data_IF_941328176544
#
_entry.id   IF_941328176544
#
_cell.length_a   1.000
_cell.length_b   1.000
_cell.length_c   1.000
_cell.angle_alpha   90.00
_cell.angle_beta   90.00
_cell.angle_gamma   90.00
#
_symmetry.space_group_name_H-M   'P 1'
#
loop_
_entity.id
_entity.type
_entity.pdbx_description
1 polymer ?
#
# COMPACT_ATOMS: atom_id res chain seq x y z
N UNK A 1 35.63 -49.20 -45.91
CA UNK A 1 34.62 -49.52 -45.19
C UNK A 1 33.98 -49.23 -44.29
N UNK A 2 33.53 -48.02 -43.81
CA UNK A 2 33.19 -47.37 -42.98
C UNK A 2 32.93 -45.68 -43.51
N UNK A 3 31.43 -45.56 -43.59
CA UNK A 3 30.78 -44.47 -43.84
C UNK A 3 29.20 -44.92 -44.37
N UNK A 4 28.83 -45.24 -43.24
CA UNK A 4 26.86 -45.58 -43.42
C UNK A 4 26.61 -45.27 -42.35
N UNK A 5 25.52 -44.37 -42.03
CA UNK A 5 24.63 -43.83 -41.36
C UNK A 5 25.22 -42.07 -40.99
N UNK A 6 24.36 -41.38 -42.09
CA UNK A 6 24.50 -40.07 -42.36
C UNK A 6 23.11 -39.88 -43.08
N UNK A 7 21.89 -40.07 -42.75
CA UNK A 7 20.34 -39.39 -42.89
C UNK A 7 19.48 -40.11 -41.96
N UNK A 8 19.09 -39.92 -40.73
CA UNK A 8 18.00 -40.11 -40.18
C UNK A 8 17.53 -39.96 -39.03
N UNK A 9 17.75 -38.58 -38.86
CA UNK A 9 17.61 -38.06 -37.31
C UNK A 9 17.01 -36.45 -37.71
N UNK A 10 16.60 -36.40 -38.78
CA UNK A 10 16.29 -34.92 -39.01
C UNK A 10 14.33 -34.42 -38.80
N UNK A 11 13.64 -35.78 -38.28
CA UNK A 11 12.01 -35.30 -38.46
C UNK A 11 11.17 -35.69 -37.39
N UNK A 12 11.91 -36.45 -36.46
CA UNK A 12 10.91 -37.38 -35.23
C UNK A 12 10.57 -36.04 -33.99
N UNK A 13 10.61 -35.20 -33.92
CA UNK A 13 10.30 -33.58 -33.10
C UNK A 13 9.55 -32.84 -33.33
N UNK A 14 8.97 -32.75 -34.69
CA UNK A 14 8.37 -31.58 -35.28
C UNK A 14 6.68 -31.82 -34.81
N UNK A 15 6.16 -32.94 -33.92
CA UNK A 15 5.26 -33.48 -33.43
C UNK A 15 4.15 -33.04 -32.29
N UNK A 16 5.07 -32.79 -31.16
CA UNK A 16 5.13 -32.71 -30.11
C UNK A 16 5.09 -31.85 -29.39
N UNK A 17 5.12 -30.25 -29.97
CA UNK A 17 4.77 -28.91 -29.21
C UNK A 17 3.48 -27.99 -29.71
N UNK A 18 2.15 -28.69 -30.33
CA UNK A 18 0.78 -28.28 -30.13
C UNK A 18 -0.20 -28.42 -29.33
N UNK A 19 0.24 -29.20 -28.07
CA UNK A 19 -0.78 -29.10 -27.12
C UNK A 19 -0.80 -28.74 -25.53
N UNK A 20 -0.53 -28.06 -25.66
CA UNK A 20 -0.11 -26.80 -24.47
C UNK A 20 0.15 -25.17 -24.51
N UNK A 21 -0.73 -24.53 -24.42
CA UNK A 21 -0.75 -23.30 -24.26
C UNK A 21 -1.81 -22.55 -25.14
N UNK A 22 -3.21 -22.75 -24.68
CA UNK A 22 -4.22 -22.24 -24.15
C UNK A 22 -3.74 -21.34 -23.52
N UNK A 23 -3.74 -20.08 -23.29
CA UNK A 23 -3.49 -18.93 -22.53
C UNK A 23 -5.05 -18.81 -21.79
N UNK A 24 -4.71 -19.64 -20.45
CA UNK A 24 -5.53 -19.74 -19.06
C UNK A 24 -5.82 -18.44 -19.19
N UNK A 25 -6.47 -17.36 -19.67
CA UNK A 25 -6.88 -16.25 -19.19
C UNK A 25 -8.24 -16.48 -17.86
N UNK A 26 -8.09 -17.19 -16.83
CA UNK A 26 -8.92 -17.20 -16.06
C UNK A 26 -8.59 -16.98 -14.84
N UNK A 27 -7.46 -15.63 -14.41
CA UNK A 27 -7.39 -15.17 -13.20
C UNK A 27 -8.90 -14.33 -13.49
N UNK A 28 -10.03 -14.17 -12.89
CA UNK A 28 -10.98 -13.17 -12.83
C UNK A 28 -9.77 -11.94 -12.88
N UNK A 29 -9.76 -10.80 -13.97
CA UNK A 29 -9.47 -9.58 -13.85
C UNK A 29 -9.72 -9.43 -12.58
N UNK A 30 -9.18 -8.73 -11.54
CA UNK A 30 -9.46 -7.63 -10.35
C UNK A 30 -10.09 -6.66 -11.08
N UNK A 31 -10.47 -5.96 -10.30
CA UNK A 31 -10.68 -4.37 -10.71
C UNK A 31 -9.97 -3.58 -11.16
N UNK A 32 -10.17 -2.69 -12.36
CA UNK A 32 -9.41 -1.84 -12.68
C UNK A 32 -9.26 -0.76 -12.30
N UNK A 33 -7.97 -0.33 -11.82
CA UNK A 33 -8.00 0.94 -10.85
C UNK A 33 -7.06 1.68 -11.69
N UNK A 34 -7.19 3.27 -12.03
CA UNK A 34 -6.58 4.12 -12.44
C UNK A 34 -5.24 4.29 -11.55
N UNK A 35 -4.00 4.29 -12.42
CA UNK A 35 -3.28 4.62 -11.43
C UNK A 35 -2.58 6.14 -11.59
N UNK A 36 -2.72 6.10 -10.01
CA UNK A 36 -2.40 7.78 -9.45
C UNK A 36 -0.95 8.33 -9.63
N UNK A 37 -0.86 10.02 -9.97
CA UNK A 37 0.33 10.89 -9.77
C UNK A 37 1.18 11.08 -8.42
N UNK A 38 1.47 9.79 -7.57
CA UNK A 38 2.22 10.19 -6.62
C UNK A 38 3.66 10.92 -6.52
N UNK A 39 3.74 11.82 -5.43
CA UNK A 39 5.26 12.68 -5.31
C UNK A 39 5.98 11.24 -4.86
N UNK A 40 5.89 10.31 -3.95
CA UNK A 40 6.52 9.17 -3.75
C UNK A 40 6.96 8.12 -4.73
N UNK A 41 6.75 8.44 -5.87
CA UNK A 41 6.67 7.32 -7.03
C UNK A 41 8.04 7.12 -7.42
N UNK A 42 8.58 5.85 -7.62
CA UNK A 42 9.95 5.60 -8.90
C UNK A 42 11.27 5.70 -7.63
N UNK A 43 12.59 5.92 -8.56
CA UNK A 43 13.77 5.70 -8.10
C UNK A 43 14.00 6.86 -6.64
N UNK A 44 13.62 7.94 -7.29
CA UNK A 44 13.57 9.34 -6.27
C UNK A 44 12.62 9.90 -5.49
N UNK A 45 11.41 9.36 -5.50
CA UNK A 45 10.12 9.62 -5.02
C UNK A 45 10.49 10.21 -3.34
N UNK A 46 9.21 10.98 -3.29
CA UNK A 46 9.68 11.47 -1.93
C UNK A 46 8.15 11.91 -1.33
N UNK A 47 7.79 12.09 0.37
CA UNK A 47 6.23 12.30 0.83
C UNK A 47 6.68 13.46 0.48
N UNK A 48 5.42 13.91 0.24
CA UNK A 48 5.08 15.67 0.26
C UNK A 48 4.10 15.30 2.11
N UNK A 49 4.62 16.33 2.42
CA UNK A 49 4.28 16.30 4.09
C UNK A 49 2.87 17.58 4.57
N UNK A 50 2.86 18.52 4.09
CA UNK A 50 1.36 18.99 3.61
C UNK A 50 0.10 17.89 3.60
N UNK A 51 0.86 17.40 2.07
CA UNK A 51 -0.32 15.87 1.76
C UNK A 51 -0.58 14.76 2.65
N UNK A 52 0.54 14.84 3.35
CA UNK A 52 0.35 13.90 4.78
C UNK A 52 -0.40 14.24 6.23
N UNK A 53 0.03 15.66 6.17
CA UNK A 53 -0.49 15.95 7.45
C UNK A 53 -2.21 16.45 7.20
N UNK A 54 -2.70 16.07 6.03
CA UNK A 54 -4.02 16.56 5.40
C UNK A 54 -4.35 15.31 5.83
N UNK A 55 -3.61 14.05 4.98
CA UNK A 55 -3.99 12.48 5.14
C UNK A 55 -4.58 12.23 6.06
N UNK A 56 -3.92 12.45 7.57
CA UNK A 56 -3.81 12.24 8.91
C UNK A 56 -4.94 12.55 9.33
N UNK A 57 -4.94 14.42 9.29
CA UNK A 57 -6.16 14.84 9.39
C UNK A 57 -7.60 13.93 8.81
N UNK A 58 -7.90 13.33 7.78
CA UNK A 58 -8.75 12.63 7.47
C UNK A 58 -9.04 11.10 8.33
N UNK A 59 -7.73 10.69 8.35
CA UNK A 59 -7.67 9.19 8.98
C UNK A 59 -8.40 9.62 10.72
N UNK A 60 -8.02 10.42 11.34
CA UNK A 60 -8.64 11.36 12.27
C UNK A 60 -9.88 11.58 12.84
N UNK A 61 -10.22 12.20 11.71
CA UNK A 61 -11.39 12.86 11.79
C UNK A 61 -12.61 11.81 11.13
N UNK A 62 -12.67 11.02 10.10
CA UNK A 62 -13.11 10.33 9.56
C UNK A 62 -12.45 8.54 9.87
N UNK A 63 -11.91 8.06 9.40
CA UNK A 63 -11.73 6.61 9.77
C UNK A 63 -11.28 6.24 11.02
N UNK A 64 -10.44 7.23 12.02
CA UNK A 64 -10.01 6.68 13.23
C UNK A 64 -11.52 5.89 14.42
N UNK A 65 -12.77 6.38 13.92
CA UNK A 65 -14.28 6.07 14.72
C UNK A 65 -14.25 4.31 14.07
N UNK A 66 -13.71 3.62 13.11
CA UNK A 66 -13.93 2.37 12.74
C UNK A 66 -12.68 1.65 12.38
N UNK A 67 -11.73 2.21 11.91
CA UNK A 67 -10.54 2.29 11.63
C UNK A 67 -9.52 1.96 13.00
N UNK A 68 -8.27 1.12 13.29
CA UNK A 68 -7.34 1.24 14.09
C UNK A 68 -5.85 1.44 13.37
N UNK A 69 -5.09 1.72 13.73
CA UNK A 69 -3.64 2.18 13.46
C UNK A 69 -2.68 1.52 14.60
N UNK A 70 -2.74 0.64 14.92
CA UNK A 70 -1.88 -0.23 16.01
C UNK A 70 -0.72 -0.26 15.40
N UNK A 71 -0.01 0.01 14.60
CA UNK A 71 1.37 -0.14 14.37
C UNK A 71 2.22 1.55 14.51
N UNK A 72 1.56 2.54 14.61
CA UNK A 72 1.79 3.96 14.72
C UNK A 72 2.11 4.15 16.03
N UNK A 73 2.45 4.63 16.62
CA UNK A 73 2.49 5.49 17.67
C UNK A 73 2.67 6.88 17.54
N UNK A 74 2.16 8.15 18.27
CA UNK A 74 2.23 9.55 18.03
C UNK A 74 3.49 10.09 17.78
N UNK A 75 4.78 9.62 18.11
CA UNK A 75 6.53 9.89 17.82
C UNK A 75 6.74 9.91 16.62
N UNK A 76 5.83 8.33 16.16
CA UNK A 76 6.01 8.37 14.35
C UNK A 76 6.04 9.25 13.65
N UNK A 77 4.94 10.39 14.37
CA UNK A 77 4.73 11.70 13.11
C UNK A 77 5.56 12.51 12.83
N UNK A 78 6.25 12.60 13.72
CA UNK A 78 7.85 13.72 13.99
C UNK A 78 8.94 13.23 13.71
N UNK A 79 9.31 11.90 13.74
CA UNK A 79 10.78 11.29 13.46
C UNK A 79 11.37 11.53 11.74
N UNK A 80 12.11 11.30 11.18
CA UNK A 80 12.69 11.40 9.91
C UNK A 80 11.88 10.80 9.45
N UNK A 81 11.57 11.40 7.88
CA UNK A 81 10.36 10.85 7.09
C UNK A 81 8.99 10.41 7.71
N UNK A 82 8.74 11.03 8.69
CA UNK A 82 7.29 11.27 9.13
C UNK A 82 6.67 13.07 8.62
N UNK A 83 5.70 13.00 9.10
CA UNK A 83 4.43 14.20 8.77
C UNK A 83 5.28 15.38 9.26
N UNK A 84 6.01 15.39 9.95
CA UNK A 84 7.16 17.08 10.53
C UNK A 84 6.24 17.63 11.31
N UNK A 85 5.75 17.25 12.41
CA UNK A 85 5.22 17.39 13.29
C UNK A 85 6.41 17.46 14.33
N UNK A 86 6.36 18.84 15.43
CA UNK A 86 7.32 18.65 16.15
C UNK A 86 7.01 18.11 17.47
N UNK A 87 7.40 18.13 18.70
CA UNK A 87 7.88 17.18 20.43
C UNK A 87 6.61 18.01 20.65
N UNK A 88 6.18 19.78 20.61
CA UNK A 88 5.37 19.79 21.39
C UNK A 88 4.05 19.81 20.93
N UNK A 89 3.58 19.89 19.44
CA UNK A 89 2.81 19.63 18.38
C UNK A 89 2.62 18.05 18.47
N UNK A 90 3.37 17.00 18.83
CA UNK A 90 2.92 15.29 19.18
C UNK A 90 2.26 15.59 20.57
N UNK A 91 3.10 16.21 21.79
CA UNK A 91 2.47 16.01 22.88
C UNK A 91 1.03 16.33 22.90
N UNK A 92 0.95 17.68 22.49
CA UNK A 92 -0.15 17.82 22.47
C UNK A 92 -1.27 17.21 22.03
N UNK A 93 -1.44 16.91 20.80
CA UNK A 93 -2.03 15.40 19.97
C UNK A 93 -2.15 14.21 20.81
N UNK A 94 -0.89 13.52 21.50
CA UNK A 94 -1.34 13.07 22.12
C UNK A 94 -2.35 12.67 23.30
N UNK A 95 -1.84 14.02 24.17
CA UNK A 95 -2.94 14.28 25.01
C UNK A 95 -4.18 14.53 24.85
N UNK A 96 -4.95 14.69 23.71
CA UNK A 96 -6.52 14.52 23.46
C UNK A 96 -6.69 13.16 23.60
N UNK A 97 -5.89 12.51 23.75
CA UNK A 97 -6.21 10.99 23.95
C UNK A 97 -5.85 10.47 25.22
N UNK A 98 -7.39 9.39 25.24
CA UNK A 98 -7.24 8.47 26.99
C UNK A 98 -7.09 7.07 26.95
N UNK A 99 -5.68 6.81 27.24
CA UNK A 99 -5.53 5.38 27.19
C UNK A 99 -5.28 4.67 28.52
N UNK A 100 -5.86 3.17 28.51
CA UNK A 100 -5.90 2.52 29.86
C UNK A 100 -3.96 2.18 29.96
N UNK A 101 -3.71 2.57 31.44
CA UNK A 101 -2.35 2.05 32.06
C UNK A 101 -2.49 1.34 33.12
N UNK A 102 -1.41 0.50 34.06
CA UNK A 102 -1.16 0.41 35.01
C UNK A 102 -0.83 -1.01 34.85
N UNK A 103 -0.76 -1.97 36.33
CA UNK A 103 -1.32 -1.77 37.75
C UNK A 103 -1.15 -0.19 38.06
N UNK A 104 -1.91 0.02 39.33
CA UNK A 104 -1.07 1.21 40.42
C UNK A 104 -0.66 0.48 41.64
N UNK A 105 -0.46 1.07 42.70
CA UNK A 105 -0.18 0.59 43.89
C UNK A 105 -0.58 -0.08 44.26
N UNK A 106 -2.35 -0.24 43.91
CA UNK A 106 -3.27 -0.68 44.30
C UNK A 106 -3.64 -2.02 43.59
N UNK A 107 -3.49 -2.52 42.90
CA UNK A 107 -3.09 -3.55 42.06
C UNK A 107 -3.99 -3.08 40.82
N UNK A 108 -4.91 -1.74 40.47
CA UNK A 108 -6.28 -1.29 39.70
C UNK A 108 -5.11 -0.74 38.71
N UNK A 109 -6.12 -0.71 37.04
CA UNK A 109 -5.71 -0.03 36.26
C UNK A 109 -6.32 1.21 35.76
N UNK A 110 -5.63 2.11 35.63
CA UNK A 110 -6.39 4.02 35.53
C UNK A 110 -6.54 3.97 34.14
N UNK A 111 -6.51 5.51 34.06
CA UNK A 111 -6.78 6.35 32.67
C UNK A 111 -6.03 7.30 32.87
N UNK A 112 -5.12 7.35 31.40
CA UNK A 112 -4.78 8.99 31.77
C UNK A 112 -3.79 9.38 30.09
N UNK A 113 -3.89 10.83 30.38
CA UNK A 113 -3.71 11.20 29.05
C UNK A 113 -2.38 10.09 28.46
N UNK A 114 -3.03 10.19 26.66
CA UNK A 114 -1.74 9.55 26.50
C UNK A 114 -0.11 10.48 25.78
N UNK A 115 0.74 9.57 25.58
CA UNK A 115 2.04 10.16 25.59
C UNK A 115 2.84 9.84 24.20
N UNK A 116 3.38 10.82 24.10
CA UNK A 116 3.96 10.11 22.55
C UNK A 116 4.35 9.23 21.94
N UNK A 117 4.69 8.57 23.59
CA UNK A 117 5.06 7.20 23.27
C UNK A 117 3.96 5.86 22.83
N UNK A 118 2.53 6.35 23.10
CA UNK A 118 1.72 5.36 23.05
C UNK A 118 1.46 5.33 21.59
N UNK A 119 0.63 4.43 21.25
CA UNK A 119 -0.01 3.69 20.08
C UNK A 119 -1.34 4.58 19.78
N UNK A 120 -1.75 4.76 18.69
CA UNK A 120 -3.04 5.51 18.38
C UNK A 120 -4.03 4.14 19.52
N UNK A 121 -5.14 4.85 20.03
CA UNK A 121 -5.93 4.18 20.57
C UNK A 121 -6.94 3.58 19.85
N UNK A 122 -6.80 1.88 19.36
CA UNK A 122 -8.09 1.82 18.85
C UNK A 122 -9.34 1.57 18.91
N UNK A 123 -10.56 1.75 17.91
CA UNK A 123 -12.03 2.10 18.46
C UNK A 123 -12.48 0.96 18.89
N UNK A 124 -12.09 0.01 18.86
CA UNK A 124 -12.92 -1.07 19.40
C UNK A 124 -11.51 -2.04 20.11
N UNK A 125 -12.24 -2.68 21.65
CA UNK A 125 -11.34 -3.25 22.75
C UNK A 125 -10.88 -4.61 21.73
N UNK A 126 -11.46 -5.60 21.14
CA UNK A 126 -11.34 -6.85 20.54
C UNK A 126 -11.77 -6.43 18.59
N UNK A 127 -11.85 -7.29 17.96
CA UNK A 127 -12.32 -7.98 16.74
C UNK A 127 -14.28 -8.15 17.07
N UNK A 128 -14.56 -9.19 17.89
CA UNK A 128 -15.78 -9.40 17.93
C UNK A 128 -16.23 -7.92 18.10
N UNK A 129 -16.24 -7.60 19.07
CA UNK A 129 -16.96 -5.82 19.56
C UNK A 129 -16.60 -5.16 17.92
N UNK A 130 -15.99 -5.07 17.09
CA UNK A 130 -15.79 -4.58 15.84
C UNK A 130 -16.96 -4.97 15.16
N UNK A 131 -16.70 -6.46 15.09
CA UNK A 131 -17.78 -7.13 13.57
C UNK A 131 -18.82 -6.83 14.27
N UNK A 132 -19.42 -6.96 15.64
CA UNK A 132 -20.80 -6.29 16.07
C UNK A 132 -21.09 -5.05 15.95
N UNK A 133 -20.56 -3.74 15.58
CA UNK A 133 -20.49 -2.89 15.77
C UNK A 133 -21.10 -2.40 13.97
N UNK A 134 -20.00 -3.58 13.34
CA UNK A 134 -20.50 -3.22 11.84
C UNK A 134 -20.94 -4.48 10.99
N UNK A 135 -22.02 -4.29 11.23
CA UNK A 135 -22.94 -5.59 10.84
C UNK A 135 -22.34 -6.71 10.21
N UNK A 136 -21.86 -7.48 11.69
CA UNK A 136 -20.52 -8.63 10.99
C UNK A 136 -19.52 -8.46 10.39
N UNK A 137 -19.10 -7.16 9.71
CA UNK A 137 -17.90 -7.10 9.02
C UNK A 137 -16.61 -6.95 9.79
N UNK A 138 -15.46 -7.04 9.96
CA UNK A 138 -14.23 -6.15 10.51
C UNK A 138 -13.75 -5.38 9.88
N UNK A 139 -13.32 -3.62 10.23
CA UNK A 139 -12.65 -2.97 9.75
C UNK A 139 -11.44 -3.19 10.15
N UNK A 140 -10.35 -3.46 8.47
CA UNK A 140 -9.43 -3.81 8.82
C UNK A 140 -8.36 -2.41 9.86
N UNK A 141 -7.24 -3.16 10.37
CA UNK A 141 -6.13 -2.06 11.10
C UNK A 141 -5.57 -1.36 9.48
N UNK A 142 -5.34 -0.20 9.67
CA UNK A 142 -5.08 0.34 8.26
C UNK A 142 -3.55 0.68 8.15
N UNK A 143 -2.73 -0.10 9.37
CA UNK A 143 -1.70 0.82 9.32
C UNK A 143 -0.87 0.18 8.21
N UNK A 144 -0.71 -0.76 7.83
CA UNK A 144 -0.15 -1.55 6.77
C UNK A 144 -1.05 -1.59 5.55
N UNK A 145 -2.65 -1.26 5.40
CA UNK A 145 -3.40 -1.28 4.24
C UNK A 145 -2.67 -1.10 2.86
N UNK A 146 -1.94 -0.17 2.82
CA UNK A 146 -1.43 0.34 1.49
C UNK A 146 -0.38 -0.85 0.99
N UNK A 147 0.07 -1.67 1.95
CA UNK A 147 1.17 -2.67 1.49
C UNK A 147 0.34 -4.58 1.51
N UNK A 148 -0.98 -4.29 2.23
CA UNK A 148 -1.47 -5.23 2.12
C UNK A 148 -2.51 -5.93 1.52
N UNK A 149 -2.80 -4.85 0.40
CA UNK A 149 -3.61 -4.53 -0.79
C UNK A 149 -2.86 -4.20 -1.84
N UNK A 150 -3.25 -4.47 -3.12
CA UNK A 150 -3.09 -3.70 -4.26
C UNK A 150 -3.27 -4.45 -5.31
N UNK A 151 -4.06 -4.16 -6.42
CA UNK A 151 -4.60 -4.52 -7.66
C UNK A 151 -3.31 -4.81 -8.62
N UNK A 152 -3.13 -5.47 -9.45
CA UNK A 152 -2.03 -5.97 -10.45
C UNK A 152 -2.52 -5.22 -11.56
N UNK A 153 -1.64 -4.25 -12.21
CA UNK A 153 -1.74 -2.97 -13.47
C UNK A 153 -2.34 -3.91 -14.77
N UNK A 154 -2.16 -5.14 -14.72
CA UNK A 154 -2.46 -6.20 -15.94
C UNK A 154 -1.24 -5.94 -17.05
N UNK A 155 -1.35 -7.13 -18.38
CA UNK A 155 -0.38 -6.90 -19.17
C UNK A 155 -0.72 -5.62 -19.85
N UNK A 156 0.48 -5.10 -20.50
CA UNK A 156 1.94 -4.80 -20.41
C UNK A 156 2.34 -4.44 -19.44
N UNK A 157 1.59 -3.56 -18.27
CA UNK A 157 2.38 -2.62 -17.29
C UNK A 157 3.02 -3.05 -16.76
N UNK A 158 3.17 -4.36 -15.86
CA UNK A 158 4.26 -5.25 -15.09
C UNK A 158 5.68 -5.45 -16.05
N UNK A 159 5.37 -4.64 -16.83
CA UNK A 159 7.07 -5.20 -17.86
C UNK A 159 7.54 -3.61 -17.77
N UNK A 160 6.81 -2.54 -18.05
CA UNK A 160 7.20 -1.46 -17.56
C UNK A 160 7.32 -1.05 -16.44
N UNK A 161 6.91 -1.27 -15.47
CA UNK A 161 6.80 -1.13 -14.15
C UNK A 161 8.57 -1.84 -13.64
N UNK A 162 8.60 -2.52 -13.79
CA UNK A 162 10.16 -3.48 -13.80
C UNK A 162 11.16 -2.20 -14.18
N UNK A 163 11.30 -0.84 -15.01
CA UNK A 163 12.04 -0.40 -15.43
C UNK A 163 11.49 0.70 -15.04
N UNK A 164 10.00 1.47 -14.50
CA UNK A 164 10.00 2.71 -13.96
C UNK A 164 10.03 3.03 -12.23
N UNK A 165 10.00 1.55 -11.89
CA UNK A 165 9.74 0.72 -10.40
C UNK A 165 8.86 1.36 -10.19
N UNK A 166 7.60 1.64 -10.65
CA UNK A 166 6.55 1.61 -9.97
C UNK A 166 6.22 0.66 -8.96
N UNK A 167 5.51 0.99 -7.78
CA UNK A 167 4.92 0.18 -7.12
C UNK A 167 4.15 0.69 -6.02
N UNK A 168 3.35 1.51 -6.23
CA UNK A 168 2.12 2.44 -5.63
C UNK A 168 0.87 1.97 -5.40
N UNK A 169 0.98 0.39 -6.43
CA UNK A 169 -0.53 -0.47 -6.64
C UNK A 169 -1.77 0.03 -5.36
N UNK A 170 -1.03 -0.45 -3.88
CA UNK A 170 -1.77 -0.20 -2.91
C UNK A 170 -2.80 1.43 -2.61
N UNK A 171 -1.78 2.16 -2.69
CA UNK A 171 -2.32 3.59 -2.41
C UNK A 171 -3.24 4.02 -3.39
N UNK A 172 -3.04 3.54 -5.27
CA UNK A 172 -4.30 3.62 -6.06
C UNK A 172 -5.14 3.11 -5.66
N UNK A 173 -5.15 1.75 -5.41
CA UNK A 173 -6.01 0.95 -5.11
C UNK A 173 -6.77 1.37 -3.59
N UNK A 174 -6.59 2.08 -2.93
CA UNK A 174 -7.41 2.82 -1.78
C UNK A 174 -8.00 4.00 -2.32
N UNK A 175 -7.46 4.71 -2.93
CA UNK A 175 -7.83 6.01 -3.83
C UNK A 175 -8.97 5.72 -4.33
N UNK A 176 -9.06 4.80 -5.50
CA UNK A 176 -9.99 4.04 -6.27
C UNK A 176 -10.98 3.59 -5.54
N UNK A 177 -10.96 2.72 -4.26
CA UNK A 177 -11.91 2.07 -3.36
C UNK A 177 -12.95 3.26 -3.08
N UNK A 178 -12.21 4.74 -2.54
CA UNK A 178 -12.37 5.80 -1.51
C UNK A 178 -13.52 6.56 -2.95
N UNK A 179 -12.91 6.78 -4.14
CA UNK A 179 -14.22 7.30 -4.51
C UNK A 179 -15.02 6.32 -5.85
N UNK A 180 -14.64 5.32 -5.61
CA UNK A 180 -15.46 4.37 -6.35
C UNK A 180 -16.68 4.14 -6.34
N UNK A 181 -17.60 4.55 -4.91
CA UNK A 181 -18.55 4.19 -4.27
C UNK A 181 -20.04 4.74 -5.72
N UNK A 182 -21.11 4.00 -6.25
CA UNK A 182 -21.67 4.00 -7.22
C UNK A 182 -23.27 3.78 -6.57
N UNK A 183 -23.99 4.74 -6.92
CA UNK A 183 -25.74 4.19 -6.24
C UNK A 183 -26.54 3.16 -7.00
N UNK A 184 -25.89 3.46 -8.52
CA UNK A 184 -26.74 2.32 -10.07
C UNK A 184 -25.56 1.46 -10.02
N UNK A 185 -26.41 0.39 -9.79
CA UNK A 185 -26.39 -1.11 -9.40
C UNK A 185 -26.48 -1.64 -10.53
N UNK A 186 -25.31 -2.35 -11.42
CA UNK A 186 -25.81 -3.07 -12.90
C UNK A 186 -26.94 -4.31 -12.45
N UNK A 187 -27.72 -4.36 -13.56
CA UNK A 187 -28.51 -5.43 -13.20
C UNK A 187 -28.24 -6.99 -13.03
N UNK A 188 -26.97 -7.07 -13.51
CA UNK A 188 -26.71 -8.62 -12.89
C UNK A 188 -25.63 -8.58 -11.62
N UNK A 189 -25.66 -7.46 -11.11
CA UNK A 189 -25.07 -7.81 -9.29
C UNK A 189 -26.50 -7.75 -8.03
N UNK A 190 -26.53 -8.74 -7.54
CA UNK A 190 -27.22 -8.52 -6.43
C UNK A 190 -25.95 -7.80 -4.95
N UNK A 191 -26.31 -6.74 -4.15
CA UNK A 191 -26.02 -6.24 -3.33
C UNK A 191 -26.43 -7.02 -2.01
N UNK A 192 -25.94 -7.62 -0.97
CA UNK A 192 -26.63 -8.30 0.19
C UNK A 192 -27.03 -7.27 1.17
N UNK A 193 -28.00 -7.17 1.76
CA UNK A 193 -28.79 -5.94 2.51
C UNK A 193 -27.70 -5.73 3.58
N UNK A 194 -27.58 -4.57 3.85
CA UNK A 194 -26.55 -3.98 4.68
C UNK A 194 -25.19 -3.95 4.07
N UNK A 195 -24.56 -4.12 2.51
CA UNK A 195 -23.51 -4.20 2.14
C UNK A 195 -24.02 -2.98 0.64
N UNK A 196 -22.49 -2.35 0.17
CA UNK A 196 -22.72 -1.00 -0.51
C UNK A 196 -22.06 -1.43 -2.14
N UNK A 197 -22.53 -1.11 -3.25
CA UNK A 197 -21.76 -1.56 -4.27
C UNK A 197 -20.79 -0.96 -4.41
N UNK A 198 -19.70 -1.09 -5.09
CA UNK A 198 -18.32 -0.64 -5.27
C UNK A 198 -17.32 -1.47 -6.23
N UNK A 199 -17.20 -1.04 -7.76
CA UNK A 199 -16.97 -2.09 -8.50
C UNK A 199 -15.70 -2.51 -8.45
N UNK A 200 -14.58 -1.13 -7.18
CA UNK A 200 -13.77 -1.47 -7.34
C UNK A 200 -12.88 -2.46 -6.02
N UNK A 201 -13.54 -2.70 -5.37
CA UNK A 201 -13.52 -3.38 -4.22
C UNK A 201 -13.11 -5.29 -4.36
N UNK A 202 -11.52 -5.31 -4.34
CA UNK A 202 -11.38 -6.51 -4.40
C UNK A 202 -11.87 -8.00 -4.80
N UNK A 203 -12.76 -7.73 -3.47
CA UNK A 203 -12.93 -8.96 -2.80
C UNK A 203 -14.86 -8.99 -3.25
N UNK A 204 -15.17 -8.51 -4.49
CA UNK A 204 -16.50 -8.48 -5.17
C UNK A 204 -16.98 -7.11 -4.87
N UNK A 205 -18.34 -7.24 -5.69
CA UNK A 205 -18.69 -5.70 -5.69
C UNK A 205 -19.40 -5.31 -4.63
N UNK A 206 -19.93 -6.19 -3.85
CA UNK A 206 -20.18 -5.57 -2.29
C UNK A 206 -19.27 -5.15 -0.86
N UNK A 207 -19.36 -4.21 -0.39
CA UNK A 207 -18.46 -3.89 0.50
C UNK A 207 -19.35 -3.62 1.76
N UNK A 208 -18.93 -4.20 2.76
CA UNK A 208 -19.58 -3.75 4.07
C UNK A 208 -19.15 -2.24 4.48
N UNK A 209 -18.91 -1.67 3.89
CA UNK A 209 -18.13 0.00 4.49
C UNK A 209 -19.11 0.92 3.28
N UNK A 210 -20.12 1.43 4.18
CA UNK A 210 -20.81 2.70 3.60
C UNK A 210 -20.05 3.99 2.96
N UNK A 211 -20.37 4.55 1.78
CA UNK A 211 -19.19 5.67 1.72
C UNK A 211 -19.27 6.75 2.56
N UNK A 212 -17.47 6.42 2.78
CA UNK A 212 -17.08 7.22 4.15
C UNK A 212 -16.92 8.83 3.94
N UNK A 213 -16.83 9.38 2.56
CA UNK A 213 -16.25 10.47 2.08
C UNK A 213 -17.47 11.21 1.36
N UNK A 214 -17.36 12.48 1.47
CA UNK A 214 -18.28 13.25 0.80
C UNK A 214 -17.21 14.43 0.30
N UNK A 215 -18.35 15.67 -0.28
CA UNK A 215 -17.93 16.65 -0.28
C UNK A 215 -17.81 17.59 0.82
N UNK A 216 -16.98 19.02 1.07
CA UNK A 216 -17.17 19.59 2.32
C UNK A 216 -17.06 18.85 3.58
N UNK A 217 -16.85 17.67 3.71
CA UNK A 217 -16.81 16.88 4.82
C UNK A 217 -15.98 17.49 5.69
N UNK A 218 -14.63 17.60 5.69
CA UNK A 218 -13.46 18.39 6.18
C UNK A 218 -12.55 19.57 6.09
N UNK A 219 -12.85 20.38 6.73
CA UNK A 219 -12.19 21.75 6.38
C UNK A 219 -10.56 21.59 6.67
N UNK A 220 -9.70 21.73 5.49
CA UNK A 220 -8.12 21.95 5.26
C UNK A 220 -7.98 23.42 5.57
N UNK A 221 -6.86 23.42 6.66
CA UNK A 221 -6.16 24.93 7.59
C UNK A 221 -5.35 25.47 5.80
N UNK A 222 -4.99 25.16 5.13
CA UNK A 222 -4.46 25.30 4.30
C UNK A 222 -5.43 26.08 3.35
N UNK A 223 -6.53 25.71 3.09
CA UNK A 223 -7.55 25.73 1.74
C UNK A 223 -7.46 25.10 0.32
N UNK A 224 -6.60 23.61 0.99
CA UNK A 224 -6.77 22.72 -0.01
C UNK A 224 -7.93 22.37 -0.50
N UNK A 225 -8.14 21.49 -1.58
CA UNK A 225 -9.85 21.45 -2.27
C UNK A 225 -10.51 20.19 -1.28
N UNK A 226 -11.88 20.84 -1.00
CA UNK A 226 -12.59 19.93 0.23
C UNK A 226 -13.12 18.84 -0.49
N UNK A 227 -12.97 17.89 -1.88
CA UNK A 227 -13.54 17.35 -3.15
C UNK A 227 -12.95 15.82 -2.19
N UNK A 228 -14.81 14.59 -2.45
CA UNK A 228 -13.81 13.16 -2.34
C UNK A 228 -12.73 12.95 -3.19
N UNK A 229 -12.21 13.32 -3.89
CA UNK A 229 -11.07 13.18 -4.53
C UNK A 229 -9.71 13.59 -4.10
N UNK A 230 -9.82 15.17 -3.44
CA UNK A 230 -8.63 15.44 -2.28
C UNK A 230 -8.99 14.42 -1.30
N UNK A 231 -9.42 13.91 -0.86
CA UNK A 231 -9.48 13.52 0.63
C UNK A 231 -9.42 12.25 0.68
N UNK A 232 -9.69 11.16 -1.04
CA UNK A 232 -9.20 9.90 -0.77
C UNK A 232 -7.45 10.34 -1.54
N UNK A 233 -6.79 11.01 -2.10
CA UNK A 233 -5.48 11.12 -2.19
C UNK A 233 -4.89 11.26 -1.62
N UNK A 234 -5.35 12.73 -0.20
CA UNK A 234 -4.39 12.91 1.07
C UNK A 234 -4.04 11.77 1.84
N UNK A 235 -5.55 10.58 1.91
CA UNK A 235 -5.66 9.62 3.04
C UNK A 235 -4.56 8.77 2.55
N UNK A 236 -4.69 8.13 1.21
CA UNK A 236 -4.17 7.43 0.42
C UNK A 236 -2.45 7.89 0.59
N UNK A 237 -2.20 8.74 0.53
CA UNK A 237 -0.82 9.06 0.37
C UNK A 237 -0.41 8.48 2.41
N UNK A 238 -1.24 8.87 3.28
CA UNK A 238 -0.87 8.83 4.47
C UNK A 238 -0.99 7.61 4.95
N UNK A 239 -1.58 6.50 4.63
CA UNK A 239 -1.19 5.23 4.66
C UNK A 239 -0.37 4.60 4.15
N UNK A 240 0.04 4.91 2.78
CA UNK A 240 1.38 4.66 2.28
C UNK A 240 2.49 4.90 3.32
N UNK A 241 2.37 6.22 3.65
CA UNK A 241 3.28 6.44 4.50
C UNK A 241 3.52 5.65 6.05
N UNK A 242 2.11 5.48 6.89
CA UNK A 242 2.08 4.61 7.95
C UNK A 242 2.55 3.25 7.61
N UNK A 243 2.32 2.61 6.41
CA UNK A 243 2.82 0.94 5.32
C UNK A 243 4.58 1.18 5.45
N UNK A 244 5.35 2.24 4.99
CA UNK A 244 6.62 2.56 4.71
C UNK A 244 7.01 3.89 5.20
N UNK A 245 6.94 4.28 6.41
CA UNK A 245 7.68 5.49 6.94
C UNK A 245 9.08 6.00 6.50
N UNK A 246 9.74 4.87 6.46
CA UNK A 246 11.10 4.36 5.48
C UNK A 246 11.78 4.55 4.47
N UNK A 247 10.46 5.21 3.61
CA UNK A 247 10.61 4.90 2.05
C UNK A 247 11.56 5.93 1.52
N UNK A 248 11.77 7.06 1.67
CA UNK A 248 12.60 7.86 1.46
C UNK A 248 14.46 7.40 1.73
N UNK A 249 14.37 7.06 3.05
CA UNK A 249 15.31 6.60 3.69
C UNK A 249 16.14 5.13 2.57
N UNK A 250 15.52 4.21 2.73
CA UNK A 250 15.38 3.15 1.91
C UNK A 250 15.71 3.71 0.06
N UNK A 251 15.00 4.77 -0.53
CA UNK A 251 15.08 5.21 -2.18
C UNK A 251 16.56 5.52 -1.87
N UNK A 252 16.71 6.34 -1.06
CA UNK A 252 18.94 7.09 -0.38
C UNK A 252 19.41 5.87 -0.50
N UNK A 253 19.09 5.31 0.22
CA UNK A 253 20.40 4.05 0.52
C UNK A 253 20.27 2.79 -0.67
N UNK A 254 19.21 2.79 -1.07
CA UNK A 254 19.48 2.01 -2.80
C UNK A 254 19.80 2.81 -3.77
N UNK A 255 20.14 3.64 -4.11
CA UNK A 255 20.57 4.74 -4.88
C UNK A 255 22.10 4.15 -4.65
N UNK A 256 22.50 4.77 -3.52
CA UNK A 256 23.92 4.54 -3.31
C UNK A 256 24.54 3.22 -3.51
N UNK A 257 23.80 1.92 -3.23
CA UNK A 257 24.22 0.70 -2.93
C UNK A 257 24.25 0.38 -4.44
N UNK A 258 23.18 0.72 -5.37
CA UNK A 258 23.38 0.28 -7.51
C UNK A 258 24.46 1.31 -7.78
N UNK A 259 24.81 2.07 -7.46
CA UNK A 259 26.31 3.36 -7.97
C UNK A 259 27.91 2.01 -7.33
N UNK A 260 27.53 1.61 -5.90
CA UNK A 260 28.60 0.77 -5.30
C UNK A 260 28.65 -0.44 -6.84
N UNK A 261 27.46 -1.52 -6.52
CA UNK A 261 27.15 -2.74 -7.27
C UNK A 261 27.69 -2.34 -8.87
N UNK A 262 27.95 -1.17 -9.37
CA UNK A 262 27.96 -1.09 -10.95
C UNK A 262 29.45 -0.84 -10.92
N UNK A 263 30.23 -0.07 -9.86
CA UNK A 263 31.36 -0.09 -9.69
C UNK A 263 31.88 -1.26 -9.39
N UNK A 264 31.63 -1.83 -8.72
CA UNK A 264 32.25 -2.95 -7.90
C UNK A 264 31.64 -4.68 -8.87
N UNK A 265 30.91 -4.51 -9.77
CA UNK A 265 30.88 -5.45 -11.23
C UNK A 265 31.67 -4.81 -12.26
N UNK A 266 31.88 -3.74 -12.69
CA UNK A 266 33.01 -2.95 -13.64
C UNK A 266 34.58 -3.63 -12.82
N UNK A 267 34.74 -3.85 -11.97
CA UNK A 267 35.76 -4.45 -11.31
C UNK A 267 36.20 -5.74 -11.09
N UNK A 268 34.81 -6.45 -11.08
CA UNK A 268 34.85 -8.06 -11.35
C UNK A 268 35.38 -8.32 -12.43
N UNK A 269 34.48 -7.85 -13.36
CA UNK A 269 34.61 -7.68 -14.84
C UNK A 269 36.00 -7.90 -15.42
N UNK A 270 36.68 -6.57 -14.97
CA UNK A 270 38.08 -6.38 -15.69
C UNK A 270 38.86 -7.43 -14.67
N UNK A 271 38.80 -7.64 -13.59
CA UNK A 271 40.05 -8.90 -12.87
C UNK A 271 39.30 -10.28 -13.42
N UNK A 272 38.30 -10.61 -13.47
CA UNK A 272 37.59 -11.79 -14.57
C UNK A 272 38.70 -12.35 -16.09
N UNK A 273 38.69 -11.13 -16.66
CA UNK A 273 38.92 -10.84 -17.91
C UNK A 273 40.59 -10.64 -17.97
N UNK A 274 41.27 -10.37 -16.80
CA UNK A 274 42.41 -10.37 -16.33
C UNK A 274 43.01 -12.05 -16.35
N UNK A 275 42.05 -12.22 -15.03
CA UNK A 275 42.67 -14.01 -14.75
C UNK A 275 42.58 -14.56 -16.20
N UNK A 276 41.30 -14.87 -16.90
CA UNK A 276 40.85 -15.53 -17.73
C UNK A 276 41.64 -15.41 -19.13
N UNK A 277 42.56 -14.46 -19.04
CA UNK A 277 43.35 -14.31 -20.58
C UNK A 277 43.87 -15.21 -21.28
N UNK A 278 44.39 -15.97 -20.83
CA UNK A 278 45.35 -17.08 -20.95
C UNK A 278 44.72 -18.78 -21.20
N UNK A 279 43.46 -18.46 -20.96
CA UNK A 279 42.72 -19.91 -21.19
C UNK A 279 41.77 -19.66 -22.46
N UNK A 280 41.90 -20.95 -22.76
CA UNK A 280 41.02 -21.32 -24.29
C UNK A 280 39.82 -20.84 -24.22
N UNK A 281 38.69 -19.88 -24.98
CA UNK A 281 37.69 -19.51 -24.56
C UNK A 281 36.66 -20.27 -25.59
#
# INVERSE_FOLDING_TARGET
>A
MKTLISTSVRVAVAAAFVGMAAPAFAAGEGPHIERQQWTFSGPFGHYDKAQLQRGFKIYKEVCSSCHSLDQIAFRNLGEAGGLGYDDDQIKTLAAEYTVQDGPNDEGDMFERAAKPSDRFPAPFPNRKAAEASNGGAYPPDLSLIAKARAVERGFPWFVFDAFTQYQEQGPDYIHGLLTGYEEDVPEDVEIPDGKYYNPHFIAGPAIGMPPPLSDDLVDYPDGSPTTVDQYATDVSAFLMWAAEPKLEERKKIGFRVMIFLVVFASLLYFTKKKIWRNVAH
#
